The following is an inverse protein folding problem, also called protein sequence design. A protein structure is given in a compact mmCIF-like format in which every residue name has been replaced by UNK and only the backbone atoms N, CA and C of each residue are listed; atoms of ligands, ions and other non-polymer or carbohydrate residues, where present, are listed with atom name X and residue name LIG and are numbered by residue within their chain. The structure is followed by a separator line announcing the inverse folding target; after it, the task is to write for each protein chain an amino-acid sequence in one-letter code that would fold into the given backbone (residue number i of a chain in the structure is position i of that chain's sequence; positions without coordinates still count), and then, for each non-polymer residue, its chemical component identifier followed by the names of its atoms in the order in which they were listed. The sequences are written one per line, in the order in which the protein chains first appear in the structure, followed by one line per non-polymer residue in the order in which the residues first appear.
data_IF_863490546181
#
_entry.id   IF_863490546181
#
_cell.length_a   1.000
_cell.length_b   1.000
_cell.length_c   1.000
_cell.angle_alpha   90.00
_cell.angle_beta   90.00
_cell.angle_gamma   90.00
#
_symmetry.space_group_name_H-M   'P 1'
#
loop_
_entity.id
_entity.type
_entity.pdbx_description
1 polymer ?
#
# COMPACT_ATOMS: atom_id res chain seq x y z
N UNK A 1 -11.71 10.77 21.86
CA UNK A 1 -11.91 9.33 20.57
C UNK A 1 -10.38 8.34 20.19
N UNK A 2 -10.94 7.03 19.74
CA UNK A 2 -9.95 6.48 19.68
C UNK A 2 -9.39 6.76 17.64
N UNK A 3 -8.21 6.44 17.75
CA UNK A 3 -7.57 6.47 16.62
C UNK A 3 -6.86 5.46 17.03
N UNK A 4 -6.31 5.23 15.02
CA UNK A 4 -5.29 4.23 14.36
C UNK A 4 -3.96 4.28 14.83
N UNK A 5 -3.50 3.04 15.90
CA UNK A 5 -2.22 3.16 15.69
C UNK A 5 -1.79 3.11 14.38
N UNK A 6 -1.12 3.45 13.54
CA UNK A 6 -0.65 3.00 12.37
C UNK A 6 0.92 2.47 11.93
N UNK A 7 1.40 2.59 13.57
CA UNK A 7 2.78 2.02 13.43
C UNK A 7 2.82 0.65 13.97
N UNK A 8 1.97 0.09 14.49
CA UNK A 8 1.18 -0.95 14.52
C UNK A 8 0.78 -1.57 13.33
N UNK A 9 -0.18 -0.59 12.91
CA UNK A 9 -1.01 -1.24 12.13
C UNK A 9 0.57 -1.66 10.63
N UNK A 10 1.31 -0.82 10.17
CA UNK A 10 2.66 -1.08 9.38
C UNK A 10 2.77 -1.96 9.58
N UNK A 11 3.26 -2.51 11.20
CA UNK A 11 3.80 -3.91 11.39
C UNK A 11 2.88 -5.45 11.20
N UNK A 12 1.52 -5.01 11.39
CA UNK A 12 0.47 -6.12 10.66
C UNK A 12 0.35 -6.37 9.69
N UNK A 13 0.64 -5.32 8.87
CA UNK A 13 -0.04 -5.23 6.90
C UNK A 13 1.14 -5.01 6.56
N UNK A 14 1.57 -6.69 5.65
CA UNK A 14 2.68 -5.95 4.45
C UNK A 14 2.52 -5.14 3.59
N UNK A 15 2.95 -4.60 3.02
CA UNK A 15 3.02 -4.05 1.22
C UNK A 15 2.75 -5.20 0.71
N UNK A 16 3.22 -6.19 0.36
CA UNK A 16 3.10 -7.90 0.03
C UNK A 16 1.80 -8.00 -0.38
N UNK A 17 0.66 -8.03 1.13
CA UNK A 17 -0.40 -7.99 0.83
C UNK A 17 -1.52 -7.01 0.50
N UNK A 18 -0.82 -5.74 0.50
CA UNK A 18 -1.43 -4.43 -0.25
C UNK A 18 -1.42 -4.72 -1.64
N UNK A 19 -0.10 -4.81 -2.13
CA UNK A 19 -0.03 -5.33 -3.78
C UNK A 19 -0.78 -6.43 -4.17
N UNK A 20 -0.83 -7.48 -3.33
CA UNK A 20 -1.76 -8.80 -3.73
C UNK A 20 -3.17 -8.62 -3.64
N UNK A 21 -3.89 -7.37 -2.69
CA UNK A 21 -5.25 -7.05 -2.98
C UNK A 21 -4.95 -6.11 -4.28
N UNK A 22 -4.32 -5.62 -4.76
CA UNK A 22 -4.39 -4.67 -6.63
C UNK A 22 -4.30 -5.62 -7.21
N UNK A 23 -3.71 -6.78 -6.75
CA UNK A 23 -3.48 -7.47 -7.96
C UNK A 23 -2.19 -7.21 -8.72
N UNK A 24 -1.07 -6.33 -8.32
CA UNK A 24 0.07 -6.25 -8.78
C UNK A 24 0.92 -7.62 -8.93
N UNK A 25 1.12 -7.34 -10.24
CA UNK A 25 2.27 -8.07 -10.94
C UNK A 25 3.48 -7.47 -11.39
N UNK A 26 4.49 -8.04 -10.63
CA UNK A 26 5.88 -7.21 -10.76
C UNK A 26 6.59 -7.65 -11.96
N UNK A 27 7.09 -6.96 -13.42
CA UNK A 27 7.80 -7.28 -14.02
C UNK A 27 9.09 -7.67 -13.88
N UNK A 28 9.93 -7.17 -12.81
CA UNK A 28 11.16 -7.10 -12.56
C UNK A 28 11.10 -7.63 -11.24
N UNK A 29 12.30 -8.14 -10.22
CA UNK A 29 12.64 -7.79 -8.79
C UNK A 29 13.80 -8.28 -9.08
N UNK A 30 14.63 -6.98 -7.70
CA UNK A 30 15.99 -7.01 -7.60
C UNK A 30 15.76 -7.38 -5.96
N UNK A 31 16.09 -8.33 -5.58
CA UNK A 31 15.89 -8.63 -4.21
C UNK A 31 14.43 -7.91 -3.41
N UNK A 32 14.35 -7.33 -2.95
CA UNK A 32 13.36 -6.43 -2.13
C UNK A 32 12.52 -5.62 -3.11
N UNK A 33 13.50 -5.37 -3.75
CA UNK A 33 13.39 -3.64 -4.86
C UNK A 33 12.33 -4.50 -5.98
N UNK A 34 11.01 -3.88 -5.92
CA UNK A 34 10.14 -4.76 -7.40
C UNK A 34 9.64 -3.90 -8.09
N UNK A 35 9.59 -3.78 -9.35
CA UNK A 35 9.06 -2.91 -10.64
C UNK A 35 7.97 -3.48 -11.38
N UNK A 36 7.06 -2.62 -11.45
CA UNK A 36 5.83 -2.98 -12.55
C UNK A 36 5.13 -1.77 -12.80
N UNK A 37 4.06 -2.24 -13.59
CA UNK A 37 2.42 -0.94 -13.64
C UNK A 37 2.22 -0.57 -12.43
N UNK A 38 2.07 0.81 -12.60
CA UNK A 38 1.32 1.08 -11.13
C UNK A 38 0.00 0.71 -11.06
N UNK A 39 -0.09 0.32 -9.89
CA UNK A 39 -1.99 -0.05 -9.59
C UNK A 39 -2.95 0.91 -9.64
N UNK A 40 -2.51 2.33 -9.49
CA UNK A 40 -3.43 3.63 -9.44
C UNK A 40 -3.82 3.83 -10.04
N UNK A 41 -3.29 3.78 -11.42
CA UNK A 41 -3.93 4.54 -12.91
C UNK A 41 -3.49 3.11 -13.57
N UNK A 42 -3.88 3.19 -15.12
CA UNK A 42 -4.24 2.41 -16.32
C UNK A 42 -2.81 2.83 -16.76
N UNK A 43 -1.95 1.00 -16.88
CA UNK A 43 -0.81 1.32 -17.41
C UNK A 43 -0.77 0.99 -19.07
N UNK A 44 -0.11 2.04 -20.01
CA UNK A 44 -0.07 2.04 -21.14
C UNK A 44 1.04 0.40 -21.13
N UNK A 45 1.12 -0.15 -20.60
CA UNK A 45 2.05 -1.21 -21.07
C UNK A 45 2.13 -2.10 -19.64
N UNK A 46 1.34 -3.41 -19.71
CA UNK A 46 1.91 -4.52 -18.97
C UNK A 46 3.70 -4.65 -18.32
N UNK A 47 4.49 -3.73 -19.12
CA UNK A 47 5.36 -3.93 -19.28
C UNK A 47 5.96 -2.82 -18.70
N UNK A 48 5.12 -2.01 -18.25
CA UNK A 48 5.73 -0.88 -17.65
C UNK A 48 6.59 -0.81 -16.39
N UNK A 49 7.81 -0.28 -15.77
CA UNK A 49 8.50 -0.22 -14.78
C UNK A 49 8.29 1.39 -13.83
N UNK A 50 7.05 2.05 -14.07
CA UNK A 50 6.67 3.19 -13.67
C UNK A 50 6.84 3.35 -12.04
N UNK A 51 6.51 1.99 -11.53
CA UNK A 51 6.21 1.75 -10.05
C UNK A 51 6.69 0.60 -9.42
N UNK A 52 7.94 1.75 -8.53
CA UNK A 52 8.81 0.66 -7.66
C UNK A 52 8.31 0.30 -6.27
N UNK A 53 8.68 -0.62 -5.40
CA UNK A 53 7.84 -0.59 -4.70
C UNK A 53 9.22 -1.76 -3.64
N UNK A 54 9.53 -1.24 -2.44
CA UNK A 54 10.58 -1.98 -1.71
C UNK A 54 9.78 -2.69 -0.60
N UNK A 55 9.50 -3.92 -1.02
CA UNK A 55 8.63 -4.78 0.42
C UNK A 55 8.89 -4.96 1.45
N UNK A 56 10.61 -4.99 1.63
CA UNK A 56 10.99 -5.27 2.94
C UNK A 56 10.81 -3.99 3.89
N UNK A 57 10.87 -2.77 3.57
CA UNK A 57 10.68 -1.25 4.03
C UNK A 57 9.46 -0.51 3.91
N UNK A 58 8.25 -1.46 2.88
CA UNK A 58 7.05 -0.88 3.19
C UNK A 58 7.15 0.36 2.04
N UNK A 59 7.60 0.71 1.14
CA UNK A 59 7.64 2.35 0.27
C UNK A 59 7.79 1.91 -1.11
N UNK A 60 6.63 2.87 -1.45
CA UNK A 60 6.09 2.90 -2.73
C UNK A 60 6.30 3.74 -3.36
N UNK A 61 6.92 3.93 -4.68
CA UNK A 61 6.80 5.21 -5.61
C UNK A 61 6.54 5.56 -7.22
N UNK A 62 5.40 6.00 -7.55
CA UNK A 62 5.53 5.99 -9.38
C UNK A 62 6.29 6.66 -9.85
N UNK A 63 6.98 6.54 -10.58
CA UNK A 63 7.66 7.52 -11.34
C UNK A 63 6.67 8.31 -12.42
N UNK A 64 5.28 8.11 -12.31
CA UNK A 64 4.38 8.59 -13.47
C UNK A 64 3.65 9.38 -12.94
N UNK A 65 3.00 9.01 -11.89
CA UNK A 65 1.87 9.89 -10.94
C UNK A 65 2.24 10.49 -9.84
N UNK A 66 3.67 10.27 -9.47
CA UNK A 66 4.56 10.97 -8.41
C UNK A 66 4.01 10.31 -6.76
N UNK A 67 2.78 9.68 -7.27
CA UNK A 67 2.02 8.59 -6.28
C UNK A 67 3.34 8.13 -5.38
N UNK A 68 3.39 8.35 -3.62
CA UNK A 68 4.72 7.45 -3.02
C UNK A 68 4.32 7.19 -1.17
N UNK A 69 4.80 6.73 -0.89
CA UNK A 69 4.43 6.45 0.73
C UNK A 69 4.55 5.29 1.10
N UNK A 70 3.67 4.74 2.14
CA UNK A 70 3.74 2.98 2.92
C UNK A 70 2.70 2.38 1.97
N UNK A 71 2.65 1.32 2.88
CA UNK A 71 1.48 0.68 2.77
C UNK A 71 0.01 1.01 2.65
N UNK A 72 -0.06 1.75 3.80
CA UNK A 72 -1.50 2.34 4.43
C UNK A 72 -1.57 3.18 3.15
N UNK A 73 -0.88 3.88 2.81
CA UNK A 73 -0.83 5.24 1.65
C UNK A 73 -1.00 4.47 0.49
N UNK A 74 -0.76 4.15 0.29
CA UNK A 74 -1.18 3.20 -1.09
C UNK A 74 -2.83 2.74 -1.02
N UNK A 75 -2.66 2.07 -0.18
CA UNK A 75 -4.44 1.67 0.03
C UNK A 75 -5.22 2.77 -0.46
N UNK A 76 -4.78 3.66 0.97
CA UNK A 76 -5.45 4.89 0.54
C UNK A 76 -5.54 5.44 -0.80
N UNK A 77 -4.83 5.61 -1.66
CA UNK A 77 -4.54 6.22 -3.18
C UNK A 77 -5.33 5.19 -4.00
N UNK A 78 -5.39 3.95 -3.85
CA UNK A 78 -5.92 3.06 -4.81
C UNK A 78 -7.69 3.20 -4.34
N UNK A 79 -8.05 3.45 -3.21
CA UNK A 79 -9.30 3.14 -2.76
C UNK A 79 -9.59 5.11 -2.77
N UNK A 80 -9.08 5.83 -2.91
CA UNK A 80 -9.37 7.34 -2.91
C UNK A 80 -10.09 7.75 -1.72
N UNK A 81 -9.86 7.28 -1.07
CA UNK A 81 -9.93 7.33 0.71
C UNK A 81 -9.16 8.31 1.91
N UNK A 82 -9.34 9.10 2.25
CA UNK A 82 -8.32 9.47 3.55
C UNK A 82 -7.73 8.45 3.84
N UNK A 83 -6.72 8.86 4.77
CA UNK A 83 -5.73 7.64 5.14
C UNK A 83 -6.13 7.04 6.23
N UNK A 84 -7.38 7.59 7.48
CA UNK A 84 -8.25 7.29 8.19
C UNK A 84 -8.85 5.75 8.06
N UNK A 85 -10.04 6.71 7.41
CA UNK A 85 -10.80 5.53 6.51
C UNK A 85 -10.01 4.18 5.52
N UNK A 86 -9.12 4.96 5.17
CA UNK A 86 -8.29 3.88 4.19
C UNK A 86 -8.15 2.64 5.21
N UNK A 87 -7.03 3.19 6.02
CA UNK A 87 -6.70 2.20 7.28
C UNK A 87 -7.38 1.11 7.99
N UNK A 88 -8.70 1.69 8.36
CA UNK A 88 -9.81 0.92 8.56
C UNK A 88 -10.87 -0.21 7.80
N UNK A 89 -10.75 0.34 6.51
CA UNK A 89 -11.20 -0.35 5.27
C UNK A 89 -10.05 -1.51 4.57
N UNK A 90 -9.25 -1.22 5.06
CA UNK A 90 -8.22 -2.40 4.42
C UNK A 90 -8.38 -3.07 6.13
N UNK A 91 -7.85 -3.17 7.38
CA UNK A 91 -8.27 -3.73 8.30
C UNK A 91 -9.78 -4.76 7.92
N UNK A 92 -10.82 -4.53 7.48
CA UNK A 92 -11.85 -5.16 6.95
C UNK A 92 -11.79 -6.13 6.07
N UNK A 93 -10.75 -5.25 5.26
CA UNK A 93 -10.71 -6.73 4.03
C UNK A 93 -9.87 -7.42 3.86
N UNK A 94 -9.05 -7.16 4.65
CA UNK A 94 -8.17 -8.37 5.29
C UNK A 94 -8.33 -9.56 6.85
N UNK A 95 -10.15 -9.21 6.80
CA UNK A 95 -10.48 -10.00 8.14
C UNK A 95 -9.53 -9.86 9.41
N UNK A 96 -8.93 -8.41 9.80
CA UNK A 96 -7.90 -7.88 10.64
C UNK A 96 -8.87 -6.87 11.61
N UNK A 97 -8.44 -7.05 13.00
CA UNK A 97 -8.87 -5.90 14.09
C UNK A 97 -7.77 -4.55 13.79
N UNK A 98 -8.47 -3.93 13.71
CA UNK A 98 -8.15 -2.28 14.27
C UNK A 98 -7.19 -2.16 15.62
N UNK A 99 -5.80 -1.96 14.94
CA UNK A 99 -5.16 -1.44 16.50
C UNK A 99 -5.82 -0.20 16.76
N UNK A 100 -6.45 0.57 17.85
CA UNK A 100 -6.90 1.38 18.25
C UNK A 100 -5.60 2.04 19.18
N UNK A 101 -5.88 3.30 19.24
CA UNK A 101 -5.32 3.79 20.24
C UNK A 101 -6.42 4.73 21.10
N UNK A 102 -6.77 3.89 22.26
CA UNK A 102 -7.35 5.04 23.27
C UNK A 102 -6.70 6.36 23.71
N UNK A 103 -6.94 7.45 24.05
CA UNK A 103 -6.39 8.78 24.51
C UNK A 103 -7.72 9.02 24.88
N UNK A 104 -7.04 9.62 26.53
CA UNK A 104 -8.06 9.86 27.58
C UNK A 104 -7.85 11.81 27.63
#
# INVERSE_FOLDING_TARGET
MPGVDFDQLRSLITMEEVLELLAFEPVSRTGDQWYGPCPLHEAKSARSRSFSVNVAIGRYHCHRCGSRGHQIELWAAATTLPLHPAAIDLCRVLGREVPWIWRW
#
